data_IF_485048186905
#
_entry.id   IF_485048186905
#
_cell.length_a   1.000
_cell.length_b   1.000
_cell.length_c   1.000
_cell.angle_alpha   90.00
_cell.angle_beta   90.00
_cell.angle_gamma   90.00
#
_symmetry.space_group_name_H-M   'P 1'
#
loop_
_entity.id
_entity.type
_entity.pdbx_description
1 polymer ?
#
# COMPACT_ATOMS: atom_id res chain seq x y z
N UNK A 1 -22.50 -2.35 -1.07
CA UNK A 1 -21.23 -1.48 -0.78
C UNK A 1 -20.05 -1.40 -1.43
N UNK A 2 -19.56 -0.72 -2.22
CA UNK A 2 -18.68 -0.25 -3.45
C UNK A 2 -17.33 -0.07 -2.37
N UNK A 3 -16.24 -1.05 -2.67
CA UNK A 3 -14.83 -1.05 -2.00
C UNK A 3 -13.75 -0.72 -2.78
N UNK A 4 -13.03 0.09 -2.85
CA UNK A 4 -11.56 0.65 -3.28
C UNK A 4 -10.55 -0.26 -3.13
N UNK A 5 -9.53 -0.60 -3.76
CA UNK A 5 -7.94 -0.99 -3.63
C UNK A 5 -7.38 -0.24 -4.33
N UNK A 6 -6.65 0.78 -3.61
CA UNK A 6 -5.73 1.89 -3.97
C UNK A 6 -3.92 1.38 -3.37
N UNK A 7 -3.27 1.15 -4.70
CA UNK A 7 -1.50 0.60 -4.29
C UNK A 7 -0.35 0.99 -4.83
N UNK A 8 0.52 0.89 -4.74
CA UNK A 8 1.64 1.06 -5.03
C UNK A 8 2.44 -0.56 -5.04
N UNK A 9 3.38 -1.06 -6.02
CA UNK A 9 3.73 -2.05 -6.47
C UNK A 9 4.76 -2.02 -7.47
N UNK A 10 6.30 -1.93 -6.43
CA UNK A 10 7.38 -2.24 -7.14
C UNK A 10 8.43 -3.29 -7.70
N UNK A 11 7.88 -4.39 -6.99
CA UNK A 11 8.62 -5.90 -7.35
C UNK A 11 7.09 -6.99 -7.79
N UNK A 12 5.99 -6.60 -8.06
CA UNK A 12 4.61 -7.01 -8.14
C UNK A 12 4.10 -7.91 -7.62
N UNK A 13 4.15 -7.79 -5.92
CA UNK A 13 3.53 -7.91 -4.52
C UNK A 13 2.04 -8.16 -4.46
N UNK A 14 2.30 -6.01 -4.94
CA UNK A 14 0.80 -5.50 -4.97
C UNK A 14 0.19 -6.08 -5.99
N UNK A 15 0.46 -6.03 -7.07
CA UNK A 15 -0.12 -6.83 -8.33
C UNK A 15 -1.12 -8.06 -8.02
N UNK A 16 -0.25 -8.96 -7.41
CA UNK A 16 -1.09 -10.33 -7.11
C UNK A 16 -2.09 -9.72 -6.01
N UNK A 17 -1.62 -8.83 -5.03
CA UNK A 17 -2.80 -8.33 -4.41
C UNK A 17 -4.15 -7.95 -4.56
N UNK A 18 -3.79 -7.02 -5.72
CA UNK A 18 -4.83 -6.58 -6.12
C UNK A 18 -5.78 -7.56 -7.21
N UNK A 19 -5.32 -8.31 -7.73
CA UNK A 19 -5.83 -9.77 -8.61
C UNK A 19 -6.95 -10.17 -7.73
N UNK A 20 -6.18 -10.63 -6.28
CA UNK A 20 -6.97 -11.33 -5.28
C UNK A 20 -8.24 -10.27 -4.73
N UNK A 21 -8.02 -8.74 -4.64
CA UNK A 21 -9.38 -8.41 -4.09
C UNK A 21 -9.71 -8.11 -5.42
N UNK A 22 -9.43 -8.09 -6.45
CA UNK A 22 -10.51 -7.79 -7.60
C UNK A 22 -11.50 -8.70 -7.75
N UNK A 23 -11.42 -9.88 -7.81
CA UNK A 23 -11.48 -11.29 -7.52
C UNK A 23 -12.89 -11.05 -6.27
N UNK A 24 -12.35 -11.06 -5.73
CA UNK A 24 -12.98 -10.41 -4.23
C UNK A 24 -14.72 -9.57 -4.41
N UNK A 25 -13.99 -8.85 -5.63
CA UNK A 25 -15.12 -7.17 -5.84
C UNK A 25 -14.49 -5.84 -5.63
N UNK A 26 -13.48 -6.10 -5.18
CA UNK A 26 -13.10 -4.41 -5.09
C UNK A 26 -12.48 -4.22 -6.52
N UNK A 27 -12.88 -2.57 -6.70
CA UNK A 27 -12.11 -1.75 -7.87
C UNK A 27 -10.83 -1.68 -7.22
N UNK A 28 -10.00 -1.42 -8.59
CA UNK A 28 -8.21 -0.90 -8.34
C UNK A 28 -7.80 0.11 -8.54
N UNK A 29 -7.08 0.47 -7.80
CA UNK A 29 -6.10 1.97 -8.48
C UNK A 29 -4.84 1.53 -8.30
N UNK A 30 -3.97 1.52 -8.91
CA UNK A 30 -2.84 1.30 -9.05
C UNK A 30 -1.82 2.56 -9.34
N UNK A 31 -1.15 3.12 -8.16
CA UNK A 31 -0.64 4.93 -8.18
C UNK A 31 0.88 4.07 -8.84
N UNK A 32 0.91 5.20 -9.68
CA UNK A 32 2.65 5.35 -10.61
C UNK A 32 3.28 6.58 -10.51
N UNK A 33 4.94 6.50 -9.48
CA UNK A 33 5.58 7.41 -9.21
C UNK A 33 5.42 8.53 -10.82
N UNK A 34 6.11 9.67 -10.77
CA UNK A 34 6.38 10.32 -12.19
C UNK A 34 7.67 10.21 -12.65
N UNK A 35 8.72 9.64 -11.31
CA UNK A 35 9.86 9.28 -11.87
C UNK A 35 10.08 8.11 -11.78
N UNK A 36 10.98 7.30 -12.95
CA UNK A 36 11.16 6.11 -12.79
C UNK A 36 11.90 5.53 -11.71
N UNK A 37 11.71 4.67 -10.96
CA UNK A 37 12.54 3.76 -10.08
C UNK A 37 14.01 3.48 -10.91
N UNK A 38 15.26 3.67 -10.15
CA UNK A 38 16.45 3.05 -10.18
C UNK A 38 16.17 2.17 -10.57
N UNK A 39 16.99 1.54 -12.08
CA UNK A 39 17.04 -0.09 -12.66
C UNK A 39 17.48 -0.81 -11.56
N UNK A 40 18.86 -0.68 -10.89
CA UNK A 40 19.62 -1.71 -9.98
C UNK A 40 18.44 -1.40 -8.88
N UNK A 41 18.50 -2.66 -8.50
CA UNK A 41 18.16 -3.58 -6.92
C UNK A 41 18.73 -2.65 -6.11
N UNK A 42 19.69 -2.70 -5.97
CA UNK A 42 20.48 -2.00 -4.38
C UNK A 42 20.17 -0.70 -4.04
N UNK A 43 20.03 0.37 -6.06
CA UNK A 43 20.21 1.68 -5.73
C UNK A 43 18.72 1.88 -5.46
N UNK A 44 17.61 0.80 -5.81
CA UNK A 44 15.80 1.18 -5.41
C UNK A 44 16.08 0.98 -3.82
N UNK A 45 16.57 -0.26 -3.33
CA UNK A 45 16.56 -0.02 -2.16
C UNK A 45 17.10 1.14 -1.14
N UNK A 46 18.11 1.26 -1.32
CA UNK A 46 18.78 2.40 -0.72
C UNK A 46 18.25 3.50 -0.97
N UNK A 47 17.51 3.88 -1.99
CA UNK A 47 16.82 5.38 -2.22
C UNK A 47 15.36 5.15 -1.49
N UNK A 48 14.97 4.65 -1.85
CA UNK A 48 13.50 3.82 -1.18
C UNK A 48 13.27 3.83 0.07
N UNK A 49 14.42 2.80 0.45
CA UNK A 49 14.64 2.90 1.60
C UNK A 49 14.82 4.20 2.51
N UNK A 50 15.89 4.82 2.13
CA UNK A 50 16.20 6.12 2.73
C UNK A 50 15.12 7.05 2.54
N UNK A 51 14.25 7.74 1.98
CA UNK A 51 13.39 8.31 1.41
C UNK A 51 12.25 8.16 2.16
N UNK A 52 12.03 6.76 2.33
CA UNK A 52 10.36 6.38 2.84
C UNK A 52 10.79 6.59 4.54
N UNK A 53 12.24 6.48 5.09
CA UNK A 53 12.63 6.92 6.31
C UNK A 53 12.54 8.30 6.81
N UNK A 54 12.45 9.26 5.88
CA UNK A 54 12.06 10.94 6.28
C UNK A 54 10.65 10.88 5.66
N UNK A 55 9.68 9.82 5.78
CA UNK A 55 8.54 10.20 4.72
C UNK A 55 8.49 10.70 4.42
N UNK A 56 9.18 11.34 3.40
CA UNK A 56 9.14 11.46 1.69
C UNK A 56 8.02 11.27 0.85
N UNK A 57 7.40 12.78 0.51
CA UNK A 57 6.30 11.97 -0.41
C UNK A 57 6.94 12.19 -1.99
N UNK A 58 6.38 11.36 -2.64
CA UNK A 58 6.70 11.52 -4.25
C UNK A 58 5.51 12.14 -5.00
N UNK A 59 5.73 12.66 -5.85
CA UNK A 59 4.97 12.77 -6.94
C UNK A 59 4.33 11.55 -7.78
N UNK A 60 3.27 11.17 -7.81
CA UNK A 60 2.36 10.82 -8.83
C UNK A 60 1.64 11.18 -10.36
N UNK A 61 1.50 10.36 -11.30
CA UNK A 61 1.20 10.57 -12.21
C UNK A 61 -0.34 9.82 -12.72
N UNK A 62 -1.17 10.98 -12.88
CA UNK A 62 -2.25 10.84 -12.92
C UNK A 62 -2.88 10.32 -11.99
N UNK A 63 -2.86 10.31 -10.68
CA UNK A 63 -3.43 9.67 -9.70
C UNK A 63 -5.18 10.57 -9.20
N UNK A 64 -6.02 10.15 -9.73
CA UNK A 64 -7.43 9.91 -9.32
C UNK A 64 -7.75 9.73 -7.58
N UNK A 65 -7.89 11.22 -7.05
CA UNK A 65 -7.55 11.17 -5.45
C UNK A 65 -9.45 11.19 -4.80
N UNK A 66 -10.25 11.04 -5.72
CA UNK A 66 -11.64 10.90 -5.72
C UNK A 66 -12.06 9.68 -5.43
N UNK A 67 -12.34 9.67 -3.92
CA UNK A 67 -13.03 8.39 -3.33
C UNK A 67 -14.51 8.44 -2.94
N UNK A 68 -15.14 9.29 -3.40
CA UNK A 68 -16.86 9.45 -2.64
C UNK A 68 -17.13 8.73 -2.98
N UNK A 69 -17.21 8.19 -4.22
CA UNK A 69 -18.34 6.68 -4.64
C UNK A 69 -17.78 5.59 -3.31
N UNK A 70 -17.19 5.41 -3.17
CA UNK A 70 -16.30 4.26 -2.46
C UNK A 70 -16.95 4.09 -0.79
N UNK A 71 -17.02 3.18 0.03
CA UNK A 71 -18.22 3.14 1.07
C UNK A 71 -16.54 2.47 1.85
N UNK A 72 -15.22 1.62 1.56
CA UNK A 72 -14.55 1.34 1.83
C UNK A 72 -13.23 1.35 1.03
N UNK A 73 -12.17 1.75 1.68
CA UNK A 73 -11.18 2.31 0.85
C UNK A 73 -9.40 1.49 1.25
N UNK A 74 -9.01 0.54 1.02
CA UNK A 74 -8.22 -0.31 1.54
C UNK A 74 -6.30 0.08 0.39
N UNK A 75 -5.59 0.17 1.29
CA UNK A 75 -4.67 0.90 1.01
C UNK A 75 -3.29 0.04 0.85
N UNK A 76 -2.80 -0.46 -0.23
CA UNK A 76 -1.42 -1.23 -0.21
C UNK A 76 -0.04 -0.64 -0.46
N UNK A 77 0.56 -1.20 0.49
CA UNK A 77 2.34 -0.55 0.15
C UNK A 77 3.22 -1.27 0.28
N UNK A 78 4.12 -1.68 -0.16
CA UNK A 78 6.23 -2.52 0.19
C UNK A 78 6.34 -1.13 1.30
N UNK A 79 6.63 -2.13 2.19
CA UNK A 79 7.55 -1.85 3.41
C UNK A 79 8.87 -1.56 3.27
N UNK A 80 9.11 -0.25 3.15
CA UNK A 80 10.42 0.40 3.06
C UNK A 80 11.27 0.73 4.17
N UNK A 81 12.04 0.29 4.32
CA UNK A 81 12.91 0.79 5.91
C UNK A 81 11.90 1.03 7.23
N UNK A 82 11.18 -0.16 7.07
CA UNK A 82 10.06 -0.01 8.27
C UNK A 82 9.10 0.88 8.34
N UNK A 83 8.80 1.84 7.11
CA UNK A 83 7.85 2.17 6.50
C UNK A 83 6.89 2.03 5.52
N UNK A 84 5.62 3.30 5.29
CA UNK A 84 5.14 3.23 3.60
C UNK A 84 5.95 3.35 2.84
N UNK A 85 5.96 3.21 1.79
CA UNK A 85 6.33 3.60 0.52
C UNK A 85 6.10 4.81 -0.16
N UNK A 86 6.86 5.82 -0.18
CA UNK A 86 6.74 7.08 -0.97
C UNK A 86 5.83 7.55 -1.73
N UNK A 87 5.72 6.71 -2.45
CA UNK A 87 4.00 6.93 -3.43
C UNK A 87 2.89 6.85 -2.50
N UNK A 88 2.56 5.72 -1.74
CA UNK A 88 1.78 5.65 -0.45
C UNK A 88 1.47 7.07 0.52
N UNK A 89 2.83 7.22 0.54
CA UNK A 89 2.97 8.86 1.33
C UNK A 89 1.96 9.68 0.87
N UNK A 90 2.32 9.65 -0.22
CA UNK A 90 1.43 11.08 -1.22
C UNK A 90 0.17 10.34 -1.09
N UNK A 91 -0.57 9.64 -1.38
CA UNK A 91 -1.60 8.85 -1.54
C UNK A 91 -2.23 9.33 -0.06
N UNK A 92 -1.76 9.13 0.87
CA UNK A 92 -2.63 9.48 2.23
C UNK A 92 -2.22 10.84 2.35
N UNK A 93 -1.48 11.88 1.93
CA UNK A 93 -1.62 13.32 1.97
C UNK A 93 -2.90 13.87 1.22
N UNK A 94 -2.92 13.28 -0.39
CA UNK A 94 -3.74 13.70 -1.33
C UNK A 94 -5.42 13.21 -1.08
N UNK A 95 -5.58 12.05 -0.39
CA UNK A 95 -6.69 11.11 -0.18
C UNK A 95 -7.88 11.43 1.60
N UNK A 96 -9.16 11.69 0.98
CA UNK A 96 -9.85 12.43 2.12
C UNK A 96 -9.79 10.66 2.18
N UNK A 97 -9.88 10.09 3.40
CA UNK A 97 -10.56 8.88 4.22
C UNK A 97 -11.31 8.87 5.13
N UNK A 98 -11.72 10.02 5.61
CA UNK A 98 -12.85 10.23 6.79
C UNK A 98 -14.11 9.41 6.32
N UNK A 99 -14.68 8.79 7.29
CA UNK A 99 -15.06 7.91 6.94
C UNK A 99 -15.37 6.81 6.08
N UNK A 100 -14.54 6.44 5.65
CA UNK A 100 -14.05 5.51 4.12
C UNK A 100 -13.79 4.03 5.43
N UNK A 101 -14.02 3.73 6.11
CA UNK A 101 -13.29 2.41 7.04
C UNK A 101 -12.16 1.96 6.39
N UNK A 102 -10.97 3.17 6.93
CA UNK A 102 -9.55 2.73 5.89
C UNK A 102 -8.83 1.57 6.31
N UNK A 103 -8.37 0.51 5.76
CA UNK A 103 -7.42 -0.85 5.91
C UNK A 103 -6.11 -0.62 5.09
N UNK A 104 -5.16 -1.54 5.22
CA UNK A 104 -3.80 -1.64 4.74
C UNK A 104 -3.60 -3.02 4.65
N UNK A 105 -2.79 -2.66 3.64
CA UNK A 105 -2.31 -3.98 3.33
C UNK A 105 -0.59 -3.47 3.14
N UNK A 106 0.20 -4.72 3.99
CA UNK A 106 1.20 -4.23 3.68
C UNK A 106 2.49 -5.38 3.05
N UNK A 107 2.67 -5.21 2.46
CA UNK A 107 3.68 -6.61 2.09
C UNK A 107 5.52 -6.52 2.39
N UNK A 108 5.96 -7.11 2.81
CA UNK A 108 6.79 -6.76 3.66
C UNK A 108 7.85 -8.20 3.70
N UNK A 109 9.17 -8.04 3.51
CA UNK A 109 10.31 -9.20 3.53
C UNK A 109 10.25 -10.07 4.74
N UNK A 110 10.17 -9.44 5.69
CA UNK A 110 10.07 -10.72 6.76
C UNK A 110 8.64 -11.31 7.52
N UNK A 111 7.31 -10.26 6.54
CA UNK A 111 5.93 -11.05 6.98
C UNK A 111 5.67 -10.08 8.12
N UNK A 112 6.15 -8.98 8.62
CA UNK A 112 6.32 -8.09 9.87
C UNK A 112 6.76 -6.56 9.55
N UNK A 113 5.44 -5.87 10.21
CA UNK A 113 5.82 -4.49 10.15
C UNK A 113 5.47 -3.37 11.49
N UNK A 114 6.00 -3.60 12.51
CA UNK A 114 5.50 -3.56 13.64
C UNK A 114 5.50 -2.09 13.87
N UNK A 115 6.23 -1.04 13.29
CA UNK A 115 6.54 0.47 13.35
C UNK A 115 5.70 0.60 12.40
N UNK A 116 5.66 0.37 11.43
CA UNK A 116 4.60 0.68 10.17
C UNK A 116 2.85 0.44 11.10
N UNK A 117 2.69 -0.90 11.28
CA UNK A 117 1.79 -0.77 12.42
C UNK A 117 1.34 -0.10 13.15
N UNK A 118 1.85 0.18 13.94
CA UNK A 118 1.71 1.15 15.04
C UNK A 118 1.63 2.72 14.49
N UNK A 119 2.36 3.17 13.63
CA UNK A 119 1.74 4.37 13.36
C UNK A 119 0.60 4.38 12.28
N UNK A 120 0.59 3.67 11.71
CA UNK A 120 -1.09 3.15 11.56
C UNK A 120 -2.15 3.23 11.96
N UNK A 121 -2.10 2.52 13.09
CA UNK A 121 -2.93 2.32 14.43
C UNK A 121 -3.14 3.99 15.38
N UNK A 122 -1.99 4.64 15.15
CA UNK A 122 -1.95 6.05 15.58
C UNK A 122 -2.92 7.23 14.79
N UNK A 123 -2.58 7.17 13.76
CA UNK A 123 -3.28 7.34 12.20
C UNK A 123 -4.34 7.39 11.96
N UNK A 124 -4.76 6.32 11.96
CA UNK A 124 -6.04 6.14 11.54
C UNK A 124 -6.40 4.69 13.11
N UNK A 125 -6.82 5.27 14.02
CA UNK A 125 -7.59 4.27 14.92
C UNK A 125 -8.69 3.39 14.64
N UNK A 126 -8.51 2.35 15.23
CA UNK A 126 -9.65 1.25 14.54
C UNK A 126 -9.08 0.16 13.15
N UNK A 127 -8.80 1.05 12.30
CA UNK A 127 -8.02 0.59 10.95
C UNK A 127 -7.25 -0.93 11.31
N UNK A 128 -8.27 -2.19 10.12
CA UNK A 128 -7.14 -3.36 10.30
C UNK A 128 -6.02 -3.63 9.54
N UNK A 129 -4.98 -3.55 9.75
CA UNK A 129 -3.37 -3.49 9.27
C UNK A 129 -3.35 -5.42 8.74
N UNK A 130 -3.14 -5.43 7.75
CA UNK A 130 -2.60 -6.68 7.63
C UNK A 130 -1.37 -6.97 6.50
N UNK A 131 -0.37 -7.64 7.47
CA UNK A 131 0.86 -7.97 6.76
C UNK A 131 1.10 -9.12 5.98
N UNK A 132 1.40 -8.87 4.93
CA UNK A 132 1.97 -10.02 3.93
C UNK A 132 2.95 -10.65 4.08
N UNK A 133 3.97 -11.51 4.37
CA UNK A 133 4.81 -11.38 3.63
C UNK A 133 5.13 -11.79 2.05
N UNK A 134 5.91 -11.64 1.12
CA UNK A 134 6.17 -11.31 -0.38
C UNK A 134 5.45 -12.41 -1.07
N UNK A 135 4.00 -11.74 -1.18
CA UNK A 135 3.12 -12.76 -2.18
C UNK A 135 3.53 -13.38 -3.22
N UNK A 136 4.29 -12.78 -3.84
CA UNK A 136 5.15 -13.33 -4.92
C UNK A 136 5.94 -15.19 -4.72
N UNK A 137 6.86 -14.96 -3.54
CA UNK A 137 7.57 -15.81 -2.92
C UNK A 137 6.25 -16.91 -2.19
N UNK A 138 5.61 -16.63 -1.43
CA UNK A 138 4.51 -17.35 -0.43
C UNK A 138 2.91 -16.67 -0.77
N UNK A 139 2.66 -17.46 -1.67
CA UNK A 139 1.19 -17.32 -2.57
C UNK A 139 -0.05 -17.06 -1.60
N UNK A 140 0.51 -18.33 -0.56
CA UNK A 140 -0.20 -18.81 0.66
C UNK A 140 -0.33 -17.29 1.83
N UNK A 141 0.23 -16.71 1.54
CA UNK A 141 -0.30 -15.16 2.11
C UNK A 141 -1.07 -14.60 1.96
N UNK A 142 -1.55 -14.93 0.68
CA UNK A 142 -3.01 -13.85 -0.09
C UNK A 142 -4.26 -14.82 0.57
N UNK A 143 -4.36 -15.39 1.11
CA UNK A 143 -5.48 -16.16 2.40
C UNK A 143 -6.12 -15.00 3.31
N UNK A 144 -5.14 -14.45 3.60
CA UNK A 144 -5.19 -13.22 4.85
C UNK A 144 -6.16 -12.24 4.43
N UNK A 145 -6.40 -11.88 3.12
CA UNK A 145 -7.17 -10.87 2.12
C UNK A 145 -8.45 -11.20 2.86
N UNK A 146 -8.54 -12.59 2.52
CA UNK A 146 -10.22 -13.03 3.49
C UNK A 146 -10.73 -12.34 3.97
N UNK A 147 -10.08 -11.86 5.34
CA UNK A 147 -10.48 -10.94 6.38
C UNK A 147 -10.74 -9.54 5.81
N UNK A 148 -10.73 -9.15 4.41
CA UNK A 148 -11.13 -7.82 4.18
C UNK A 148 -12.55 -7.58 3.72
#
# INVERSE_FOLDING_TARGET
MKRLFIYYSQSGNGDLVAETLQAQGFDVRKVTPKKKPPKSFLLQILSGGFAAGVGRREPLADYDADVSDYDEVVIGSPVWNARLSCPINTVLALTDLKDKKPAFVLYAGSGTAPKAEKKLSERFPGARVIVLAEPKKYPEELKKLGDL
#
